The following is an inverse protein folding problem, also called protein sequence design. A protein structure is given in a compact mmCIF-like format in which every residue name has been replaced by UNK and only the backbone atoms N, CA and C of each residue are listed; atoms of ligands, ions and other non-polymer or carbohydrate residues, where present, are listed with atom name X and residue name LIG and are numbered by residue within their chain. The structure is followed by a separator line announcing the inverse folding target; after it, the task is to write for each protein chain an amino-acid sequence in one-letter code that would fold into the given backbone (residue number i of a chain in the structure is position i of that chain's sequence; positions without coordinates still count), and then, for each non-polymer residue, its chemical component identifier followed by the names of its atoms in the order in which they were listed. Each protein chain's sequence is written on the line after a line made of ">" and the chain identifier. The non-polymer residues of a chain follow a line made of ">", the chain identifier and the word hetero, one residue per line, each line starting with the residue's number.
data_IF_754559014828
#
_entry.id   IF_754559014828
#
_cell.length_a   1.000
_cell.length_b   1.000
_cell.length_c   1.000
_cell.angle_alpha   90.00
_cell.angle_beta   90.00
_cell.angle_gamma   90.00
#
_symmetry.space_group_name_H-M   'P 1'
#
loop_
_entity.id
_entity.type
_entity.pdbx_description
1 polymer ?
#
# COMPACT_ATOMS: atom_id res chain seq x y z
N UNK A 1 -0.44 13.56 10.98
CA UNK A 1 0.89 13.21 11.94
C UNK A 1 1.06 12.00 11.72
N UNK A 2 2.85 11.59 11.56
CA UNK A 2 3.21 10.44 10.76
C UNK A 2 2.57 9.15 11.28
N UNK A 3 2.74 8.08 11.13
CA UNK A 3 2.34 7.00 11.48
C UNK A 3 3.48 6.27 12.68
N UNK A 4 3.48 5.31 13.53
CA UNK A 4 3.73 4.64 14.41
C UNK A 4 4.68 3.32 13.86
N UNK A 5 5.74 2.98 14.35
CA UNK A 5 6.41 1.40 13.97
C UNK A 5 6.37 0.97 12.75
N UNK A 6 6.75 -0.16 12.17
CA UNK A 6 7.46 -0.18 11.50
C UNK A 6 6.51 -0.14 9.89
N UNK A 7 5.88 0.27 9.43
CA UNK A 7 4.85 -0.07 8.29
C UNK A 7 4.14 1.44 7.80
N UNK A 8 4.60 1.94 7.10
CA UNK A 8 3.55 2.55 6.65
C UNK A 8 2.07 2.74 6.11
N UNK A 9 1.14 3.17 6.79
CA UNK A 9 -0.07 3.40 6.77
C UNK A 9 -0.86 4.61 6.04
N UNK A 10 -0.40 5.15 5.03
CA UNK A 10 -0.84 5.99 4.11
C UNK A 10 0.11 7.22 4.45
N UNK A 11 0.95 7.68 5.34
CA UNK A 11 1.29 8.98 5.82
C UNK A 11 2.81 8.91 5.47
N UNK A 12 3.21 7.99 5.17
CA UNK A 12 4.39 7.89 4.41
C UNK A 12 4.94 6.94 3.29
N UNK A 13 4.18 6.86 2.81
CA UNK A 13 4.21 5.57 1.42
C UNK A 13 4.04 6.09 0.33
N UNK A 14 5.01 5.14 -0.22
CA UNK A 14 4.90 4.82 -1.56
C UNK A 14 3.72 3.84 -2.55
N UNK A 15 2.70 4.45 -2.99
CA UNK A 15 1.12 3.90 -3.83
C UNK A 15 1.57 3.49 -4.82
N UNK A 16 0.87 2.27 -5.18
CA UNK A 16 0.85 2.61 -6.39
C UNK A 16 -0.39 1.65 -7.33
N UNK A 17 -1.01 1.76 -8.35
CA UNK A 17 -1.92 0.84 -8.96
C UNK A 17 -1.45 -0.45 -8.90
N UNK A 18 -1.92 -1.39 -7.90
CA UNK A 18 -2.01 -2.86 -7.70
C UNK A 18 -2.33 -3.90 -8.88
N UNK A 19 -3.07 -3.34 -9.93
CA UNK A 19 -3.64 -4.13 -10.63
C UNK A 19 -2.46 -4.46 -11.90
N UNK A 20 -2.20 -5.27 -12.69
CA UNK A 20 -1.01 -5.67 -13.81
C UNK A 20 0.47 -6.19 -13.14
N UNK A 21 0.39 -6.74 -14.20
CA UNK A 21 2.17 -7.23 -13.66
C UNK A 21 3.39 -6.78 -13.74
N UNK A 22 3.44 -5.54 -14.36
CA UNK A 22 4.57 -4.61 -14.34
C UNK A 22 4.86 -3.65 -13.00
N UNK A 23 4.12 -3.73 -12.40
CA UNK A 23 4.21 -2.41 -11.00
C UNK A 23 4.81 -3.23 -9.76
N UNK A 24 4.79 -4.56 -9.65
CA UNK A 24 5.47 -5.40 -8.39
C UNK A 24 6.72 -5.04 -9.09
N UNK A 25 7.22 -5.65 -10.19
CA UNK A 25 8.44 -5.85 -10.37
C UNK A 25 9.63 -4.54 -10.31
N UNK A 26 8.28 -3.07 -11.14
CA UNK A 26 8.89 -1.80 -11.05
C UNK A 26 9.26 -1.69 -9.70
N UNK A 27 8.42 -1.99 -8.40
CA UNK A 27 8.17 -1.36 -7.17
C UNK A 27 9.54 -2.09 -6.73
N UNK A 28 9.83 -3.83 -6.95
CA UNK A 28 10.76 -3.94 -6.27
C UNK A 28 11.93 -4.04 -6.86
N UNK A 29 12.42 -3.47 -7.86
CA UNK A 29 13.46 -2.84 -8.34
C UNK A 29 13.54 -1.58 -7.64
N UNK A 30 12.85 -0.59 -7.61
CA UNK A 30 13.08 0.52 -6.67
C UNK A 30 13.57 0.52 -5.27
N UNK A 31 12.97 -0.26 -4.71
CA UNK A 31 13.00 -1.16 -3.31
C UNK A 31 14.57 -1.82 -2.80
N UNK A 32 14.69 -2.24 -4.13
CA UNK A 32 16.18 -3.37 -4.03
C UNK A 32 15.40 -4.68 -3.08
N UNK A 33 14.26 -4.87 -3.33
CA UNK A 33 13.65 -6.25 -2.33
C UNK A 33 13.82 -7.88 -3.77
N UNK A 34 13.47 -8.62 -3.10
CA UNK A 34 13.44 -9.87 -4.00
C UNK A 34 11.88 -9.87 -4.32
N UNK A 35 12.18 -10.51 -5.93
CA UNK A 35 10.84 -10.21 -6.60
C UNK A 35 9.62 -10.58 -6.15
N UNK A 36 9.71 -11.80 -4.95
CA UNK A 36 8.67 -12.60 -4.86
C UNK A 36 7.59 -12.12 -3.98
N UNK A 37 8.59 -11.19 -3.12
CA UNK A 37 8.11 -10.82 -1.85
C UNK A 37 6.91 -9.59 -2.10
N UNK A 38 5.59 -9.88 -1.97
CA UNK A 38 4.29 -8.95 -2.10
C UNK A 38 4.50 -7.54 -1.58
N UNK A 39 3.87 -6.84 -1.85
CA UNK A 39 3.33 -5.76 -1.34
C UNK A 39 1.98 -5.37 -0.39
N UNK A 40 1.37 -4.97 0.33
CA UNK A 40 0.03 -4.93 1.55
C UNK A 40 -0.54 -3.93 0.68
N UNK A 41 -2.03 -4.13 0.31
CA UNK A 41 -3.08 -3.61 -0.13
C UNK A 41 -3.68 -2.49 1.01
N UNK A 42 -3.69 -1.37 0.14
CA UNK A 42 -4.63 -0.64 1.68
C UNK A 42 -6.22 -0.74 0.79
N UNK A 43 -6.92 -0.68 1.44
CA UNK A 43 -8.52 -0.88 0.74
C UNK A 43 -9.35 0.29 1.71
N UNK A 44 -10.31 0.31 1.12
CA UNK A 44 -11.79 0.73 1.38
C UNK A 44 -12.59 -0.30 2.87
N UNK A 45 -12.19 0.21 3.74
CA UNK A 45 -12.87 -0.65 4.89
C UNK A 45 -14.23 -1.45 4.24
N UNK A 46 -15.58 -1.16 3.61
CA UNK A 46 -16.81 -1.26 3.24
C UNK A 46 -16.36 -2.52 2.04
N UNK A 47 -15.36 -2.52 1.65
CA UNK A 47 -14.86 -3.56 0.22
C UNK A 47 -14.01 -4.55 0.46
N UNK A 48 -13.80 -4.04 1.90
CA UNK A 48 -12.42 -5.80 2.47
C UNK A 48 -12.98 -6.81 2.15
N UNK A 49 -14.26 -7.42 3.03
CA UNK A 49 -15.17 -8.54 2.29
C UNK A 49 -15.65 -9.01 1.08
N UNK A 50 -15.55 -7.87 0.19
CA UNK A 50 -15.49 -8.60 -1.11
C UNK A 50 -14.63 -8.84 -2.08
N UNK A 51 -13.43 -8.65 -1.46
CA UNK A 51 -12.08 -8.80 -2.05
C UNK A 51 -11.52 -9.90 -1.32
N UNK A 52 -11.52 -9.72 -0.39
CA UNK A 52 -10.67 -10.78 0.64
C UNK A 52 -11.45 -11.62 1.55
N UNK A 53 -11.46 -13.11 1.99
CA UNK A 53 -11.62 -13.74 3.53
C UNK A 53 -11.31 -13.25 4.39
N UNK A 54 -11.65 -11.70 5.10
CA UNK A 54 -10.96 -11.19 6.13
C UNK A 54 -11.41 -12.08 7.72
N UNK A 55 -10.10 -12.12 7.96
CA UNK A 55 -10.71 -12.84 9.64
C UNK A 55 -11.82 -11.91 10.79
N UNK A 56 -10.91 -10.80 10.20
CA UNK A 56 -11.07 -9.84 11.46
C UNK A 56 -11.85 -8.42 10.68
N UNK A 57 -13.21 -8.07 11.18
CA UNK A 57 -13.64 -6.82 10.81
C UNK A 57 -12.96 -5.50 10.20
N UNK A 58 -11.60 -5.09 11.06
CA UNK A 58 -10.98 -4.32 10.45
C UNK A 58 -9.90 -4.95 10.60
N UNK A 59 -8.80 -4.05 9.97
CA UNK A 59 -7.35 -4.53 10.16
C UNK A 59 -6.34 -3.71 10.08
N UNK A 60 -6.52 -2.17 10.48
CA UNK A 60 -6.01 -0.80 10.16
C UNK A 60 -4.26 -1.04 10.02
N UNK A 61 -3.64 -1.95 10.69
CA UNK A 61 -2.43 -2.01 10.93
C UNK A 61 -1.62 -2.96 10.23
N UNK A 62 -2.82 -3.69 9.17
CA UNK A 62 -1.56 -4.70 8.29
C UNK A 62 -1.18 -5.96 9.34
N UNK A 63 -1.94 -6.51 10.11
CA UNK A 63 -1.39 -7.31 11.38
C UNK A 63 -2.06 -8.74 10.58
N UNK A 64 -2.58 -8.47 9.91
CA UNK A 64 -3.39 -9.96 10.16
C UNK A 64 -3.15 -10.70 7.73
N UNK A 65 -3.44 -11.69 7.90
CA UNK A 65 -3.55 -12.28 6.26
C UNK A 65 -4.96 -12.40 6.00
N UNK A 66 -4.82 -12.02 4.94
CA UNK A 66 -6.29 -12.59 4.27
C UNK A 66 -6.17 -13.74 2.83
N UNK A 67 -7.01 -14.49 2.87
CA UNK A 67 -7.03 -14.89 1.10
C UNK A 67 -7.76 -14.02 0.35
N UNK A 68 -7.02 -13.59 -0.51
CA UNK A 68 -8.12 -13.25 -2.05
C UNK A 68 -8.19 -13.61 -2.88
N UNK A 69 -9.80 -12.78 -2.97
CA UNK A 69 -10.97 -13.93 -3.89
C UNK A 69 -10.41 -13.64 -5.54
N UNK A 70 -10.15 -12.53 -5.75
CA UNK A 70 -9.31 -12.27 -7.18
C UNK A 70 -8.15 -12.23 -7.41
N UNK A 71 -6.92 -13.41 -7.22
CA UNK A 71 -5.90 -13.06 -6.89
C UNK A 71 -5.04 -12.13 -8.30
N UNK A 72 -5.46 -12.85 -9.87
CA UNK A 72 -5.02 -12.77 -10.83
C UNK A 72 -5.41 -11.25 -11.44
N UNK A 73 -6.12 -10.69 -10.67
CA UNK A 73 -6.53 -9.09 -11.09
C UNK A 73 -6.23 -7.89 -10.01
N UNK A 74 -4.92 -9.09 -9.01
CA UNK A 74 -4.36 -7.56 -8.46
C UNK A 74 -2.40 -8.64 -7.85
N UNK A 75 -1.63 -8.64 -8.84
CA UNK A 75 -0.96 -9.51 -8.92
C UNK A 75 0.31 -8.84 -7.85
N UNK A 76 0.47 -7.68 -7.81
CA UNK A 76 1.64 -6.87 -7.37
C UNK A 76 1.46 -7.23 -5.55
N UNK A 77 -0.12 -6.92 -5.00
CA UNK A 77 0.28 -7.35 -3.34
C UNK A 77 -0.89 -8.64 -3.21
N UNK A 78 -0.30 -9.77 -3.81
CA UNK A 78 -0.65 -11.45 -3.44
C UNK A 78 0.92 -11.86 -3.26
N UNK A 79 0.74 -12.99 -2.25
CA UNK A 79 1.73 -13.86 -1.87
C UNK A 79 1.41 -15.08 -3.13
N UNK A 80 2.58 -15.99 -3.21
CA UNK A 80 2.22 -17.07 -4.22
C UNK A 80 1.39 -18.09 -3.80
N UNK A 81 0.56 -18.26 -2.31
CA UNK A 81 0.02 -18.92 -1.83
C UNK A 81 -1.80 -17.80 -1.68
N UNK A 82 -2.09 -16.99 -2.26
CA UNK A 82 -2.47 -15.88 -3.09
C UNK A 82 -3.51 -15.35 -1.36
N UNK A 83 -2.33 -15.01 -0.41
CA UNK A 83 -2.68 -14.19 0.61
C UNK A 83 -2.39 -12.68 0.19
N UNK A 84 -2.75 -11.76 1.48
CA UNK A 84 -1.96 -10.97 1.65
C UNK A 84 -1.97 -10.04 2.53
N UNK A 85 -1.37 -8.83 3.20
CA UNK A 85 -1.63 -8.36 4.89
C UNK A 85 -2.54 -7.20 4.23
N UNK A 86 -3.40 -7.30 4.53
CA UNK A 86 -4.46 -6.21 4.13
C UNK A 86 -4.70 -4.86 5.04
N UNK A 87 -4.56 -3.96 4.86
CA UNK A 87 -4.49 -2.58 5.53
C UNK A 87 -6.31 -1.93 5.57
N UNK A 88 -7.15 -2.32 6.10
CA UNK A 88 -8.47 -1.49 6.29
C UNK A 88 -8.33 -0.20 6.24
N UNK A 89 -8.81 0.56 5.94
CA UNK A 89 -9.27 2.07 6.11
C UNK A 89 -10.77 2.32 6.10
N UNK A 90 -11.21 2.78 7.28
CA UNK A 90 -12.57 2.93 7.67
C UNK A 90 -12.68 4.66 7.28
N UNK A 91 -13.89 5.25 8.14
CA UNK A 91 -14.75 6.57 7.76
C UNK A 91 -13.94 7.41 8.73
N UNK A 92 -13.56 6.90 9.81
CA UNK A 92 -12.94 7.53 10.78
C UNK A 92 -11.74 7.60 11.05
N UNK A 93 -10.92 6.70 10.22
CA UNK A 93 -9.65 6.66 9.86
C UNK A 93 -8.87 8.41 9.56
N UNK A 94 -7.83 8.62 9.17
CA UNK A 94 -7.43 9.84 8.48
C UNK A 94 -8.30 10.32 7.11
N UNK A 95 -8.89 11.12 7.13
CA UNK A 95 -9.68 11.75 6.12
C UNK A 95 -8.57 12.01 5.10
N UNK A 96 -7.32 12.53 4.80
CA UNK A 96 -6.61 12.47 3.57
C UNK A 96 -6.77 11.16 2.92
N UNK A 97 -6.44 9.87 3.86
CA UNK A 97 -5.70 9.22 3.04
C UNK A 97 -7.13 8.01 2.90
N UNK A 98 -8.22 8.86 3.23
CA UNK A 98 -9.70 7.87 2.94
C UNK A 98 -9.62 8.82 2.04
N UNK A 99 -10.15 10.30 1.39
CA UNK A 99 -10.41 10.94 0.50
C UNK A 99 -9.87 10.08 -0.75
N UNK A 100 -8.53 10.31 -0.50
CA UNK A 100 -7.61 9.46 -1.32
C UNK A 100 -7.54 8.04 -2.27
N UNK A 101 -8.51 7.05 -1.33
CA UNK A 101 -8.28 5.62 -1.95
C UNK A 101 -10.32 6.32 -2.08
N UNK A 102 -11.01 7.04 -1.93
CA UNK A 102 -12.33 7.22 -2.28
C UNK A 102 -12.04 7.89 -3.67
N UNK A 103 -11.20 9.00 -3.76
CA UNK A 103 -11.06 9.39 -5.37
C UNK A 103 -10.31 8.51 -6.33
N UNK A 104 -9.52 7.69 -5.87
CA UNK A 104 -8.98 7.01 -6.40
C UNK A 104 -10.53 5.72 -7.24
N UNK A 105 -10.95 5.00 -6.30
CA UNK A 105 -12.38 4.39 -6.94
C UNK A 105 -13.07 5.25 -7.03
N UNK A 106 -13.77 5.87 -7.29
CA UNK A 106 -14.61 6.67 -8.26
C UNK A 106 -14.03 6.72 -9.43
N UNK A 107 -12.14 7.36 -9.80
CA UNK A 107 -11.61 7.31 -10.95
C UNK A 107 -11.61 5.98 -11.69
N UNK A 108 -11.22 4.89 -11.13
CA UNK A 108 -10.91 3.65 -11.38
C UNK A 108 -11.26 2.29 -11.33
N UNK A 109 -12.64 2.72 -10.48
CA UNK A 109 -13.52 1.39 -10.10
C UNK A 109 -12.69 0.26 -8.83
N UNK A 110 -11.22 0.90 -9.00
CA UNK A 110 -10.22 0.09 -7.81
C UNK A 110 -10.65 0.34 -6.26
N UNK A 111 -10.95 -0.43 -5.64
CA UNK A 111 -11.55 -0.05 -4.07
C UNK A 111 -10.25 0.39 -3.23
N UNK A 112 -8.69 -0.41 -3.62
CA UNK A 112 -7.49 -0.05 -3.09
C UNK A 112 -6.40 0.34 -3.51
N UNK A 113 -5.51 0.48 -3.39
CA UNK A 113 -4.20 1.21 -3.82
C UNK A 113 -2.58 -0.26 -2.55
N UNK A 114 -1.92 -0.09 -3.99
CA UNK A 114 -0.43 -1.03 -3.28
C UNK A 114 0.34 -0.05 -1.99
N UNK A 115 0.63 -0.34 -0.95
CA UNK A 115 1.09 0.21 0.00
C UNK A 115 2.61 -0.18 0.45
N UNK A 116 3.36 0.55 0.27
CA UNK A 116 4.72 0.63 0.76
C UNK A 116 5.06 1.60 1.32
N UNK A 117 6.40 1.30 2.43
CA UNK A 117 7.03 2.27 3.03
C UNK A 117 7.72 2.79 2.30
N UNK A 118 7.85 4.45 2.28
CA UNK A 118 8.59 5.49 1.68
C UNK A 118 10.10 5.38 2.13
N UNK A 119 10.33 4.92 1.72
CA UNK A 119 12.38 4.41 1.78
C UNK A 119 12.62 3.31 1.04
N UNK A 120 13.94 3.24 0.57
CA UNK A 120 14.80 2.09 0.19
C UNK A 120 15.51 1.14 1.05
N UNK A 121 15.74 -0.18 0.89
CA UNK A 121 16.38 -0.59 1.69
C UNK A 121 17.77 -0.41 1.74
N UNK A 122 18.20 0.22 3.10
CA UNK A 122 19.70 0.52 4.07
C UNK A 122 19.14 1.93 4.21
N UNK A 123 17.58 2.71 4.14
CA UNK A 123 17.56 3.79 4.56
C UNK A 123 16.26 3.85 5.12
N UNK A 124 16.53 5.11 6.09
CA UNK A 124 15.32 5.51 7.38
C UNK A 124 14.19 5.65 6.31
N UNK A 125 13.30 5.57 7.17
CA UNK A 125 11.90 6.08 6.89
C UNK A 125 11.39 7.62 6.73
N UNK A 126 11.04 7.74 5.49
CA UNK A 126 11.09 9.48 5.02
C UNK A 126 10.24 10.07 6.18
N UNK A 127 10.50 11.57 7.09
CA UNK A 127 9.76 11.65 8.59
C UNK A 127 9.56 13.46 7.98
N UNK A 128 10.49 14.22 7.16
CA UNK A 128 10.52 15.42 6.90
C UNK A 128 10.00 15.75 6.09
N UNK A 129 9.89 17.10 5.35
CA UNK A 129 9.63 17.76 3.86
C UNK A 129 10.92 17.97 3.36
N UNK A 130 12.27 17.55 4.18
CA UNK A 130 13.41 17.82 3.94
C UNK A 130 13.69 16.37 3.53
N UNK A 131 13.34 15.31 4.08
CA UNK A 131 13.80 13.85 3.96
C UNK A 131 12.92 13.49 2.45
N UNK A 132 11.83 13.93 1.88
CA UNK A 132 10.84 13.94 0.99
C UNK A 132 11.69 14.58 -0.36
N UNK A 133 12.14 15.55 -0.05
CA UNK A 133 12.77 16.24 -1.53
C UNK A 133 14.22 15.56 -1.56
N UNK A 134 15.08 15.18 -0.40
CA UNK A 134 15.96 14.51 -0.58
C UNK A 134 15.51 13.56 -1.36
N UNK A 135 15.06 12.35 -0.98
CA UNK A 135 14.31 10.89 -1.53
C UNK A 135 14.00 11.31 -3.38
N UNK A 136 12.90 12.43 -3.28
CA UNK A 136 12.85 12.42 -4.67
C UNK A 136 13.99 13.02 -5.41
N UNK A 137 14.55 13.64 -5.44
CA UNK A 137 15.83 14.11 -5.56
C UNK A 137 17.02 12.76 -6.29
N UNK A 138 17.46 12.30 -4.64
CA UNK A 138 17.79 11.34 -5.29
C UNK A 138 17.55 10.06 -6.22
N UNK A 139 16.57 9.54 -5.81
CA UNK A 139 15.47 8.20 -6.62
C UNK A 139 14.86 8.71 -7.57
N UNK A 140 14.80 10.07 -8.09
CA UNK A 140 13.74 10.38 -9.16
C UNK A 140 12.40 10.02 -8.93
N UNK A 141 11.78 9.56 -8.18
CA UNK A 141 10.68 9.37 -7.66
C UNK A 141 9.47 10.24 -7.05
N UNK A 142 8.73 11.20 -7.73
CA UNK A 142 7.57 12.08 -7.04
C UNK A 142 7.52 11.90 -5.53
N UNK A 143 7.30 12.84 -4.73
CA UNK A 143 6.99 12.74 -3.53
C UNK A 143 5.92 13.95 -3.35
N UNK A 144 4.84 13.95 -2.79
CA UNK A 144 3.52 15.03 -2.25
C UNK A 144 3.65 14.99 -1.08
N UNK A 145 3.84 16.03 -0.29
CA UNK A 145 3.91 16.39 0.85
C UNK A 145 3.20 17.62 0.92
#
# INVERSE_FOLDING_TARGET
>A
KAEFGPRALGHRSLLADPRGDKIKDLINKYKRREPFRPFAPMILSEHADSYFDMPVSSSPYMQFTAKCKYPEQFPAIIHVDNTSRVQTVTKEDCPHVRNLLETWYEKTGCPMLLNTSLNIKGEPLVNTKNDAREFERKHKIKVYT
#
